data_IF_512985296042
#
_entry.id   IF_512985296042
#
_cell.length_a   1.000
_cell.length_b   1.000
_cell.length_c   1.000
_cell.angle_alpha   90.00
_cell.angle_beta   90.00
_cell.angle_gamma   90.00
#
_symmetry.space_group_name_H-M   'P 1'
#
loop_
_entity.id
_entity.type
_entity.pdbx_description
1 polymer ?
#
# COMPACT_ATOMS: atom_id res chain seq x y z
N UNK A 1 -31.98 -23.62 10.68
CA UNK A 1 -30.20 -24.74 10.18
C UNK A 1 -29.60 -24.30 10.09
N UNK A 2 -28.34 -24.10 10.07
CA UNK A 2 -27.25 -22.83 9.85
C UNK A 2 -26.56 -23.95 8.62
N UNK A 3 -26.63 -24.36 7.51
CA UNK A 3 -26.07 -24.51 6.55
C UNK A 3 -24.60 -24.90 6.79
N UNK A 4 -23.44 -25.94 6.94
CA UNK A 4 -22.68 -26.59 7.12
C UNK A 4 -22.03 -26.01 5.76
N UNK A 5 -21.06 -24.90 5.24
CA UNK A 5 -20.06 -24.67 4.35
C UNK A 5 -19.17 -25.65 4.21
N UNK A 6 -19.64 -26.57 3.19
CA UNK A 6 -18.95 -27.96 2.16
C UNK A 6 -18.02 -27.63 1.34
N UNK A 7 -18.60 -26.71 0.20
CA UNK A 7 -17.30 -25.43 -0.39
C UNK A 7 -17.52 -24.45 -0.39
N UNK A 8 -16.04 -23.66 0.37
CA UNK A 8 -16.45 -22.35 0.48
C UNK A 8 -16.08 -21.37 -0.90
N UNK A 9 -15.45 -22.29 -1.62
CA UNK A 9 -15.11 -21.26 -2.98
C UNK A 9 -16.55 -21.27 -3.87
N UNK A 10 -16.94 -22.38 -4.31
CA UNK A 10 -18.38 -22.27 -4.62
C UNK A 10 -19.53 -21.23 -3.78
N UNK A 11 -19.71 -21.04 -2.33
CA UNK A 11 -20.64 -20.46 -1.63
C UNK A 11 -19.78 -18.95 -1.84
N UNK A 12 -18.52 -18.40 -1.79
CA UNK A 12 -18.27 -17.15 -1.65
C UNK A 12 -18.48 -17.12 -3.94
N UNK A 13 -18.64 -17.51 -4.49
CA UNK A 13 -18.83 -17.15 -5.81
C UNK A 13 -20.28 -16.93 -5.97
N UNK A 14 -21.22 -18.07 -5.20
CA UNK A 14 -22.69 -17.91 -5.56
C UNK A 14 -23.28 -16.96 -4.30
N UNK A 15 -22.96 -16.92 -3.16
CA UNK A 15 -23.64 -16.42 -2.28
C UNK A 15 -22.92 -15.20 -1.69
N UNK A 16 -21.82 -15.67 -1.06
CA UNK A 16 -21.34 -14.63 0.27
C UNK A 16 -20.99 -13.22 -0.46
N UNK A 17 -20.01 -13.46 -1.63
CA UNK A 17 -19.79 -12.11 -2.50
C UNK A 17 -20.64 -11.02 -2.57
N UNK A 18 -21.75 -11.71 -3.66
CA UNK A 18 -23.37 -10.21 -3.29
C UNK A 18 -23.86 -10.29 -2.11
N UNK A 19 -23.80 -11.12 -1.40
CA UNK A 19 -24.15 -10.71 0.24
C UNK A 19 -23.40 -9.77 0.78
N UNK A 20 -21.97 -9.69 0.63
CA UNK A 20 -20.87 -9.11 1.38
C UNK A 20 -21.27 -7.47 1.02
N UNK A 21 -21.52 -6.90 -0.59
CA UNK A 21 -22.22 -5.89 -1.10
C UNK A 21 -22.93 -5.47 -0.75
N UNK A 22 -24.53 -6.10 -0.89
CA UNK A 22 -25.43 -5.75 0.08
C UNK A 22 -25.68 -5.60 1.51
N UNK A 23 -24.94 -6.28 2.53
CA UNK A 23 -24.66 -5.80 3.47
C UNK A 23 -23.81 -4.71 3.90
N UNK A 24 -22.32 -4.30 2.90
CA UNK A 24 -22.25 -2.85 3.07
C UNK A 24 -22.46 -1.66 2.47
N UNK A 25 -23.88 -1.93 1.77
CA UNK A 25 -24.72 -1.10 1.01
C UNK A 25 -25.50 -0.81 2.29
N UNK A 26 -26.17 -1.63 3.06
CA UNK A 26 -27.12 -1.17 4.12
C UNK A 26 -26.49 -0.50 5.18
N UNK A 27 -24.93 -0.84 5.72
CA UNK A 27 -24.24 -0.61 6.70
C UNK A 27 -24.25 0.89 6.68
N UNK A 28 -23.36 0.98 5.00
CA UNK A 28 -23.37 2.73 5.30
C UNK A 28 -24.67 3.60 5.02
N UNK A 29 -26.03 2.58 4.43
CA UNK A 29 -27.37 3.63 4.50
C UNK A 29 -27.69 3.87 6.04
N UNK A 30 -27.33 2.65 6.94
CA UNK A 30 -27.02 2.53 8.58
C UNK A 30 -26.36 4.02 9.19
N UNK A 31 -25.19 3.50 9.21
CA UNK A 31 -24.49 4.82 9.41
C UNK A 31 -24.87 6.26 8.92
N UNK A 32 -24.99 6.59 7.63
CA UNK A 32 -25.60 7.82 7.07
C UNK A 32 -27.14 8.13 8.07
N UNK A 33 -28.06 7.26 8.23
CA UNK A 33 -29.54 7.76 9.12
C UNK A 33 -29.09 8.08 10.04
N UNK A 34 -27.75 7.70 10.95
CA UNK A 34 -27.77 7.52 11.87
C UNK A 34 -26.97 9.04 12.08
N UNK A 35 -25.95 9.61 11.35
CA UNK A 35 -25.55 10.17 11.80
C UNK A 35 -26.35 11.46 11.37
N UNK A 36 -27.58 11.32 10.74
CA UNK A 36 -28.46 12.57 9.80
C UNK A 36 -28.09 13.64 9.21
N UNK A 37 -26.67 12.89 8.51
CA UNK A 37 -26.12 14.13 7.63
C UNK A 37 -27.45 14.64 6.62
N UNK A 38 -27.14 16.07 6.17
CA UNK A 38 -27.64 16.89 4.94
C UNK A 38 -27.29 16.77 3.76
N UNK A 39 -27.37 15.58 2.96
CA UNK A 39 -27.01 15.17 1.44
C UNK A 39 -27.14 16.11 0.65
N UNK A 40 -27.63 16.86 0.83
CA UNK A 40 -28.08 18.17 -0.51
C UNK A 40 -27.52 19.31 -0.35
N UNK A 41 -27.72 19.25 1.06
CA UNK A 41 -26.39 20.84 1.79
C UNK A 41 -25.14 20.56 1.49
N UNK A 42 -24.56 19.79 1.49
CA UNK A 42 -23.32 18.56 1.58
C UNK A 42 -22.90 18.72 -0.09
N UNK A 43 -23.88 18.07 -0.72
CA UNK A 43 -23.83 17.92 -2.61
C UNK A 43 -23.37 19.62 -2.96
N UNK A 44 -24.39 20.60 -2.47
CA UNK A 44 -24.01 21.98 -2.90
C UNK A 44 -22.95 22.77 -2.26
N UNK A 45 -22.74 22.08 -1.03
CA UNK A 45 -21.02 22.59 -0.57
C UNK A 45 -20.05 22.08 -1.39
N UNK A 46 -19.96 21.26 -1.54
CA UNK A 46 -18.71 20.12 -2.72
C UNK A 46 -19.13 20.93 -3.90
N UNK A 47 -20.15 20.90 -4.76
CA UNK A 47 -20.07 21.32 -5.90
C UNK A 47 -19.32 22.95 -6.13
N UNK A 48 -19.83 24.23 -5.02
CA UNK A 48 -19.48 25.29 -5.00
C UNK A 48 -17.90 24.83 -4.73
N UNK A 49 -17.64 23.97 -3.95
CA UNK A 49 -15.91 23.97 -3.34
C UNK A 49 -15.32 23.05 -4.64
N UNK A 50 -15.68 22.61 -5.25
CA UNK A 50 -14.91 22.40 -6.46
C UNK A 50 -15.08 23.00 -7.55
N UNK A 51 -16.10 23.74 -8.02
CA UNK A 51 -16.07 25.02 -9.06
C UNK A 51 -14.74 26.16 -8.34
N UNK A 52 -14.89 26.14 -7.13
CA UNK A 52 -13.97 27.35 -6.84
C UNK A 52 -12.75 27.02 -6.77
N UNK A 53 -12.38 25.95 -6.44
CA UNK A 53 -10.72 25.07 -6.69
C UNK A 53 -10.85 25.14 -7.70
N UNK A 54 -11.48 24.58 -8.99
CA UNK A 54 -10.85 25.25 -10.67
C UNK A 54 -10.56 26.36 -10.91
N UNK A 55 -11.64 27.53 -10.71
CA UNK A 55 -11.27 28.63 -10.99
C UNK A 55 -10.03 29.17 -10.39
N UNK A 56 -9.97 28.54 -9.17
CA UNK A 56 -8.52 29.02 -8.32
C UNK A 56 -7.03 28.26 -9.31
N UNK A 57 -7.38 27.39 -9.38
CA UNK A 57 -6.12 26.61 -10.51
C UNK A 57 -5.86 27.31 -11.84
N UNK A 58 -7.44 28.29 -12.58
CA UNK A 58 -7.17 28.86 -13.23
C UNK A 58 -6.31 30.08 -13.55
N UNK A 59 -6.83 30.80 -12.16
CA UNK A 59 -6.27 32.52 -11.66
C UNK A 59 -4.33 31.67 -11.20
N UNK A 60 -4.35 30.41 -10.51
CA UNK A 60 -2.52 30.54 -10.66
C UNK A 60 -2.03 30.16 -11.61
N UNK A 61 -2.51 29.47 -12.83
CA UNK A 61 -2.08 29.43 -14.07
C UNK A 61 -1.92 31.01 -14.44
N UNK A 62 -2.74 31.62 -14.81
CA UNK A 62 -2.51 33.17 -15.41
C UNK A 62 -1.30 34.08 -14.65
N UNK A 63 -1.42 33.55 -13.02
CA UNK A 63 -0.20 34.77 -12.16
C UNK A 63 0.75 33.92 -13.00
N UNK A 64 1.06 32.62 -12.81
CA UNK A 64 2.40 31.96 -13.48
C UNK A 64 2.64 32.77 -15.10
N UNK A 65 1.67 32.57 -15.87
CA UNK A 65 1.73 33.05 -17.09
C UNK A 65 2.55 34.64 -17.09
N UNK A 66 1.69 35.51 -16.13
CA UNK A 66 2.31 36.84 -15.98
C UNK A 66 4.00 36.97 -15.35
N UNK A 67 3.87 35.86 -14.78
CA UNK A 67 5.01 36.19 -13.60
C UNK A 67 6.17 35.67 -14.76
N UNK A 68 6.02 34.53 -16.28
CA UNK A 68 6.90 34.37 -16.94
C UNK A 68 7.26 35.51 -18.03
N UNK A 69 6.16 36.27 -18.80
CA UNK A 69 6.69 37.39 -18.94
C UNK A 69 6.99 38.26 -18.81
N UNK A 70 6.37 38.56 -16.98
CA UNK A 70 7.50 39.55 -16.38
C UNK A 70 9.23 39.41 -16.56
N UNK A 71 9.60 38.46 -16.33
CA UNK A 71 10.84 37.36 -16.54
C UNK A 71 10.92 37.79 -17.67
N UNK A 72 10.44 37.60 -18.76
CA UNK A 72 10.96 37.76 -20.13
C UNK A 72 11.26 39.36 -20.78
N UNK A 73 10.10 39.97 -20.33
CA UNK A 73 10.09 41.64 -20.42
C UNK A 73 11.31 41.96 -19.77
N UNK A 74 11.91 41.54 -18.93
CA UNK A 74 13.06 42.13 -17.71
C UNK A 74 14.31 41.81 -18.66
N UNK A 75 14.48 39.96 -19.08
CA UNK A 75 14.98 39.31 -20.21
C UNK A 75 15.45 39.97 -21.24
N UNK A 76 14.74 40.40 -21.66
CA UNK A 76 14.73 41.41 -23.37
C UNK A 76 15.15 43.00 -22.85
N UNK A 77 14.96 43.98 -21.79
CA UNK A 77 15.11 45.13 -21.46
C UNK A 77 16.34 45.07 -21.34
N UNK A 78 17.08 44.26 -20.74
CA UNK A 78 18.58 43.71 -20.39
C UNK A 78 19.63 43.61 -21.28
N UNK A 79 19.23 42.37 -22.39
CA UNK A 79 19.48 41.98 -23.04
C UNK A 79 19.72 43.17 -25.01
N UNK A 80 18.52 43.44 -24.49
CA UNK A 80 18.84 44.49 -26.42
C UNK A 80 19.93 45.63 -26.31
N UNK A 81 20.13 46.15 -25.08
CA UNK A 81 21.36 47.50 -25.00
C UNK A 81 22.69 46.39 -25.16
N UNK A 82 22.83 45.66 -24.24
CA UNK A 82 23.58 44.94 -24.24
C UNK A 82 24.16 44.10 -25.61
N UNK A 83 23.15 43.37 -26.33
CA UNK A 83 23.37 43.12 -27.99
C UNK A 83 24.14 44.96 -28.72
N UNK A 84 23.05 45.63 -28.37
CA UNK A 84 23.54 46.94 -28.98
C UNK A 84 25.14 47.31 -29.41
N UNK A 85 25.64 47.25 -27.87
CA UNK A 85 27.26 47.54 -27.69
C UNK A 85 27.81 46.36 -28.09
N UNK A 86 27.98 45.57 -28.31
CA UNK A 86 28.61 44.44 -29.31
C UNK A 86 28.65 44.49 -30.51
N UNK A 87 27.41 45.32 -31.19
CA UNK A 87 27.87 45.20 -32.63
C UNK A 87 27.62 47.01 -32.72
N UNK A 88 28.63 47.81 -31.90
CA UNK A 88 28.74 49.60 -32.40
C UNK A 88 29.32 49.60 -33.44
N UNK A 89 30.36 48.95 -33.70
CA UNK A 89 31.36 49.58 -34.94
C UNK A 89 30.57 49.02 -36.23
N UNK A 90 30.31 48.55 -36.22
CA UNK A 90 29.83 47.94 -37.34
C UNK A 90 28.14 48.68 -37.92
N UNK A 91 27.44 49.15 -37.26
CA UNK A 91 25.87 49.69 -37.10
C UNK A 91 26.19 51.55 -36.78
N UNK A 92 26.59 52.22 -35.87
CA UNK A 92 27.02 53.35 -35.46
C UNK A 92 26.19 53.45 -34.80
N UNK A 93 26.17 54.86 -33.58
CA UNK A 93 25.47 54.72 -32.10
C UNK A 93 23.98 55.34 -32.29
N UNK A 94 23.69 54.98 -33.66
CA UNK A 94 22.25 55.54 -33.73
C UNK A 94 21.26 54.36 -33.22
N UNK A 95 21.82 53.14 -33.37
CA UNK A 95 21.12 51.81 -32.28
C UNK A 95 21.07 51.55 -31.15
N UNK A 96 22.20 52.51 -30.62
CA UNK A 96 22.61 52.74 -28.75
C UNK A 96 21.15 52.81 -28.31
N UNK A 97 20.84 54.22 -29.26
CA UNK A 97 19.18 55.34 -28.76
C UNK A 97 18.73 54.51 -28.86
N UNK A 98 18.17 53.67 -29.85
CA UNK A 98 16.58 53.18 -30.21
C UNK A 98 16.88 51.87 -29.05
N UNK A 99 17.89 51.63 -29.10
CA UNK A 99 17.68 50.07 -27.72
C UNK A 99 17.58 50.59 -26.29
N UNK A 100 17.76 51.68 -26.08
CA UNK A 100 17.62 52.20 -24.78
C UNK A 100 16.50 52.55 -24.72
N UNK A 101 15.56 53.60 -25.53
CA UNK A 101 14.26 53.70 -25.79
C UNK A 101 13.18 52.62 -25.89
N UNK A 102 13.72 51.51 -26.47
CA UNK A 102 13.09 50.81 -26.20
C UNK A 102 12.92 49.38 -24.68
N UNK A 103 14.30 49.63 -24.40
CA UNK A 103 13.94 49.13 -22.69
C UNK A 103 13.15 49.66 -21.73
N UNK A 104 12.98 51.33 -22.16
CA UNK A 104 12.58 52.10 -21.67
C UNK A 104 10.70 51.73 -21.76
N UNK A 105 10.40 51.92 -22.49
CA UNK A 105 9.11 50.97 -23.07
C UNK A 105 8.57 50.09 -22.53
N UNK A 106 9.84 49.07 -22.61
CA UNK A 106 9.76 47.73 -21.88
C UNK A 106 9.36 47.69 -20.23
N UNK A 107 9.95 48.31 -20.05
CA UNK A 107 10.04 48.69 -18.35
C UNK A 107 8.75 49.65 -18.02
N UNK A 108 8.25 50.39 -18.75
CA UNK A 108 7.24 51.51 -18.43
C UNK A 108 5.85 49.92 -19.03
N UNK A 109 5.96 49.09 -19.74
CA UNK A 109 4.84 48.22 -19.66
C UNK A 109 4.71 47.21 -18.55
N UNK A 110 5.93 46.72 -18.36
CA UNK A 110 6.30 45.68 -17.08
C UNK A 110 5.51 46.68 -16.02
N UNK A 111 5.85 47.99 -15.45
CA UNK A 111 5.50 48.60 -14.25
C UNK A 111 3.93 49.17 -14.31
N UNK A 112 3.52 49.39 -15.23
CA UNK A 112 2.00 50.22 -15.61
C UNK A 112 0.98 49.23 -16.13
N UNK A 113 1.55 48.16 -17.07
CA UNK A 113 0.24 46.73 -17.46
C UNK A 113 0.76 45.69 -16.65
N UNK A 114 1.78 44.96 -16.54
CA UNK A 114 1.76 43.61 -15.49
C UNK A 114 2.11 43.71 -14.06
N UNK A 115 2.53 44.60 -13.73
CA UNK A 115 2.60 44.75 -12.27
C UNK A 115 1.16 45.29 -11.49
N UNK A 116 0.53 45.91 -11.74
CA UNK A 116 -1.18 46.03 -11.23
C UNK A 116 -2.07 44.92 -11.31
N UNK A 117 -1.88 44.02 -13.22
CA UNK A 117 -2.78 43.16 -13.02
C UNK A 117 -2.32 41.80 -12.62
N UNK A 118 -0.59 41.49 -12.02
CA UNK A 118 -0.63 40.72 -10.92
C UNK A 118 -0.98 41.15 -9.84
N UNK A 119 -1.05 42.26 -9.64
CA UNK A 119 -1.35 42.54 -7.95
C UNK A 119 -2.89 42.05 -7.60
N UNK A 120 -3.80 42.74 -8.80
CA UNK A 120 -5.24 42.22 -8.69
C UNK A 120 -5.49 40.96 -8.89
N UNK A 121 -4.98 40.04 -9.94
CA UNK A 121 -4.81 38.37 -9.68
C UNK A 121 -4.64 37.83 -8.41
N UNK A 122 -3.55 38.10 -7.77
CA UNK A 122 -2.88 37.84 -6.42
C UNK A 122 -3.67 38.07 -5.25
N UNK A 123 -4.37 39.09 -5.25
CA UNK A 123 -5.58 39.40 -4.30
C UNK A 123 -6.85 38.40 -4.27
N UNK A 124 -7.23 38.55 -5.44
CA UNK A 124 -8.35 37.45 -6.26
C UNK A 124 -7.83 36.26 -5.92
N UNK A 125 -6.91 35.89 -6.07
CA UNK A 125 -6.31 34.52 -5.23
C UNK A 125 -6.84 34.12 -4.00
N UNK A 126 -5.94 35.22 -3.34
CA UNK A 126 -5.99 35.08 -2.11
C UNK A 126 -7.47 35.34 -1.27
N UNK A 127 -8.46 35.71 -2.30
CA UNK A 127 -9.88 35.95 -1.79
C UNK A 127 -10.37 34.49 -2.00
N UNK A 128 -10.26 34.03 -3.45
CA UNK A 128 -10.69 33.01 -3.36
C UNK A 128 -10.46 31.51 -2.66
N UNK A 129 -8.74 31.92 -2.53
CA UNK A 129 -8.18 30.54 -1.43
C UNK A 129 -9.31 30.35 0.16
N UNK A 130 -9.18 31.68 0.73
CA UNK A 130 -9.79 32.01 1.44
C UNK A 130 -11.43 31.37 1.67
N UNK A 131 -12.03 31.28 0.46
CA UNK A 131 -13.54 31.13 0.34
C UNK A 131 -13.04 29.52 0.08
N UNK A 132 -12.32 28.79 -0.46
CA UNK A 132 -12.18 27.68 -0.83
C UNK A 132 -11.69 26.96 0.93
N UNK A 133 -11.04 27.75 1.44
CA UNK A 133 -10.67 27.05 2.71
C UNK A 133 -12.13 27.02 3.84
N UNK A 134 -12.74 27.79 3.67
CA UNK A 134 -14.18 28.20 4.33
C UNK A 134 -15.12 26.97 4.08
N UNK A 135 -15.30 26.68 2.86
CA UNK A 135 -16.38 25.74 1.85
C UNK A 135 -15.59 24.50 2.47
N UNK A 136 -13.90 24.34 2.44
CA UNK A 136 -13.44 22.74 2.64
C UNK A 136 -13.71 22.55 4.68
N UNK A 137 -13.80 23.67 5.26
CA UNK A 137 -13.82 23.59 6.37
C UNK A 137 -15.43 23.20 6.51
N UNK A 138 -16.22 23.87 6.09
CA UNK A 138 -17.99 23.84 6.00
C UNK A 138 -18.32 21.96 5.21
N UNK A 139 -17.77 21.37 4.30
CA UNK A 139 -17.73 20.33 4.06
C UNK A 139 -17.17 19.24 5.18
N UNK A 140 -16.41 19.72 5.61
CA UNK A 140 -15.40 18.35 7.00
C UNK A 140 -16.59 18.44 8.07
N UNK A 141 -17.06 19.52 8.47
CA UNK A 141 -18.34 19.79 9.70
C UNK A 141 -19.24 19.39 9.55
N UNK A 142 -20.33 19.24 7.93
CA UNK A 142 -21.38 19.04 8.02
C UNK A 142 -20.94 17.19 7.58
N UNK A 143 -19.95 16.47 6.89
CA UNK A 143 -19.50 15.31 7.15
C UNK A 143 -18.86 14.71 8.71
N UNK A 144 -18.46 15.26 9.59
CA UNK A 144 -18.13 15.30 10.60
C UNK A 144 -19.25 13.93 11.60
N UNK A 145 -20.49 14.29 11.72
CA UNK A 145 -21.34 13.49 12.43
C UNK A 145 -21.15 11.72 11.66
N UNK A 146 -21.30 11.62 10.39
CA UNK A 146 -21.19 10.50 9.52
C UNK A 146 -19.32 9.86 9.56
N UNK A 147 -18.09 10.40 9.74
CA UNK A 147 -16.52 10.53 9.97
C UNK A 147 -16.92 10.27 11.21
N UNK A 148 -17.17 10.47 12.64
CA UNK A 148 -17.76 9.62 14.20
C UNK A 148 -17.81 8.63 13.96
N UNK A 149 -18.96 8.20 13.29
CA UNK A 149 -19.46 6.65 14.17
C UNK A 149 -18.55 5.85 13.13
N UNK A 150 -17.80 5.79 12.27
CA UNK A 150 -16.56 4.98 11.71
C UNK A 150 -16.11 4.21 13.14
N UNK A 151 -16.08 3.13 13.01
CA UNK A 151 -15.28 2.30 14.12
C UNK A 151 -14.67 1.30 13.43
N UNK A 152 -13.52 0.40 14.51
CA UNK A 152 -12.49 -0.06 14.01
C UNK A 152 -13.20 -1.45 13.74
N UNK A 153 -14.12 -1.46 13.87
CA UNK A 153 -15.03 -2.57 13.82
C UNK A 153 -16.35 -2.83 12.90
N UNK A 154 -16.12 -1.86 12.14
CA UNK A 154 -17.13 -1.80 11.10
C UNK A 154 -16.81 -2.68 9.91
N UNK A 155 -15.61 -3.28 9.37
CA UNK A 155 -15.51 -4.53 8.77
C UNK A 155 -15.69 -5.75 8.85
N UNK A 156 -15.52 -5.90 10.55
CA UNK A 156 -15.51 -7.28 11.28
C UNK A 156 -16.82 -7.66 11.29
N UNK A 157 -17.58 -6.50 11.35
CA UNK A 157 -19.17 -6.58 11.56
C UNK A 157 -19.97 -6.78 10.35
N UNK A 158 -19.48 -6.31 9.26
CA UNK A 158 -20.08 -6.65 8.17
C UNK A 158 -19.74 -8.13 7.25
N UNK A 159 -18.52 -8.61 7.65
CA UNK A 159 -18.07 -10.45 7.89
C UNK A 159 -18.77 -10.97 8.09
N UNK A 160 -19.11 -10.72 10.09
CA UNK A 160 -19.86 -11.67 10.65
C UNK A 160 -21.21 -11.53 10.21
N UNK A 161 -21.80 -10.71 9.38
CA UNK A 161 -23.45 -10.56 9.04
C UNK A 161 -23.12 -11.55 7.51
N UNK A 162 -22.49 -11.60 6.97
CA UNK A 162 -21.80 -12.60 5.60
C UNK A 162 -21.75 -13.64 5.60
N UNK A 163 -21.01 -14.24 6.34
CA UNK A 163 -20.21 -15.20 6.77
C UNK A 163 -20.96 -16.09 8.02
N UNK A 164 -21.74 -16.93 7.96
CA UNK A 164 -22.27 -17.79 8.76
C UNK A 164 -20.81 -18.49 9.44
N UNK A 165 -20.95 -18.75 11.38
CA UNK A 165 -19.89 -19.19 11.80
C UNK A 165 -18.95 -18.49 12.28
N UNK A 166 -18.40 -17.55 11.66
CA UNK A 166 -17.02 -16.53 11.82
C UNK A 166 -17.48 -14.99 12.66
N UNK A 167 -17.05 -15.75 13.82
CA UNK A 167 -16.83 -14.49 14.75
C UNK A 167 -15.51 -13.92 14.80
N UNK A 168 -15.74 -12.44 14.92
CA UNK A 168 -14.94 -11.42 15.67
C UNK A 168 -14.61 -10.99 16.95
N UNK A 169 -13.29 -10.94 17.21
CA UNK A 169 -13.13 -10.56 18.91
C UNK A 169 -13.53 -9.36 19.09
N UNK A 170 -13.37 -7.86 19.38
CA UNK A 170 -13.45 -6.93 19.27
C UNK A 170 -11.99 -6.60 19.59
N UNK A 171 -11.18 -7.27 20.02
CA UNK A 171 -10.05 -6.65 20.56
C UNK A 171 -9.16 -8.16 20.55
N UNK A 172 -8.12 -8.42 20.60
CA UNK A 172 -6.94 -9.54 20.84
C UNK A 172 -6.74 -9.75 22.37
N UNK A 173 -7.37 -10.68 23.30
CA UNK A 173 -6.85 -10.56 24.25
C UNK A 173 -6.21 -11.54 24.67
N UNK A 174 -5.43 -11.60 25.64
CA UNK A 174 -4.97 -12.57 26.53
C UNK A 174 -5.24 -13.77 26.90
N UNK A 175 -6.35 -14.02 27.27
CA UNK A 175 -7.41 -15.05 27.16
C UNK A 175 -6.84 -16.40 25.96
N UNK A 176 -7.64 -15.12 24.90
CA UNK A 176 -7.63 -15.99 23.43
C UNK A 176 -5.81 -16.51 23.07
N UNK A 177 -4.85 -15.96 23.71
CA UNK A 177 -3.29 -15.92 23.24
C UNK A 177 -3.38 -17.31 24.42
N UNK A 178 -3.38 -17.15 25.70
CA UNK A 178 -3.37 -18.29 26.36
C UNK A 178 -4.08 -19.76 26.18
N UNK A 179 -5.45 -19.80 25.90
CA UNK A 179 -6.15 -20.88 24.97
C UNK A 179 -5.39 -21.05 23.68
N UNK A 180 -4.52 -20.40 22.49
CA UNK A 180 -3.56 -21.00 21.69
C UNK A 180 -2.37 -22.02 22.34
N UNK A 181 -1.88 -21.20 23.30
CA UNK A 181 -0.23 -21.54 24.21
C UNK A 181 -0.54 -23.37 25.00
N UNK A 182 -1.96 -23.08 25.46
CA UNK A 182 -2.01 -24.56 26.58
C UNK A 182 -2.92 -25.25 25.46
N UNK A 183 -3.84 -24.80 24.45
CA UNK A 183 -4.92 -26.07 24.10
C UNK A 183 -3.91 -26.25 22.81
N UNK A 184 -3.71 -25.34 21.99
CA UNK A 184 -3.23 -25.36 20.56
C UNK A 184 -1.57 -25.78 20.61
N UNK A 185 -0.83 -25.64 21.40
CA UNK A 185 0.63 -25.48 21.16
C UNK A 185 1.52 -24.28 20.85
N UNK A 186 0.78 -23.33 20.91
CA UNK A 186 1.13 -22.04 20.46
C UNK A 186 2.46 -21.77 21.12
N UNK A 187 3.79 -21.93 20.38
CA UNK A 187 4.80 -21.17 20.24
C UNK A 187 5.52 -19.57 20.84
N UNK A 188 5.86 -19.56 21.84
CA UNK A 188 6.14 -18.05 21.68
C UNK A 188 7.69 -17.25 21.22
N UNK A 189 8.55 -18.33 20.74
CA UNK A 189 9.77 -18.32 19.84
C UNK A 189 9.18 -17.74 18.70
N UNK A 190 8.14 -17.54 17.92
CA UNK A 190 7.52 -16.84 16.86
C UNK A 190 7.61 -15.44 17.28
N UNK A 191 7.41 -15.11 18.27
CA UNK A 191 7.80 -13.34 18.47
C UNK A 191 8.98 -12.78 18.84
N UNK A 192 10.18 -13.70 18.66
CA UNK A 192 11.66 -13.30 18.25
C UNK A 192 12.08 -12.52 17.94
N UNK A 193 12.23 -11.32 17.72
CA UNK A 193 12.24 -9.85 17.04
C UNK A 193 11.10 -9.56 16.15
N UNK A 194 10.28 -9.79 16.43
CA UNK A 194 9.05 -9.61 15.85
C UNK A 194 8.09 -8.66 16.47
N UNK A 195 7.66 -7.27 16.10
CA UNK A 195 6.81 -6.87 16.51
C UNK A 195 4.88 -6.42 15.55
N UNK A 196 4.45 -6.79 16.48
CA UNK A 196 2.49 -6.50 15.88
C UNK A 196 2.07 -5.28 15.45
N UNK A 197 2.48 -5.29 13.91
CA UNK A 197 1.97 -3.81 13.09
C UNK A 197 0.29 -3.70 13.92
N UNK A 198 -0.49 -4.61 13.24
CA UNK A 198 -1.92 -5.06 13.53
C UNK A 198 -1.99 -6.42 13.80
N UNK A 199 -3.12 -6.86 14.45
CA UNK A 199 -3.76 -8.56 14.81
C UNK A 199 -5.29 -8.07 15.04
N UNK A 200 -6.23 -9.11 14.26
CA UNK A 200 -7.36 -9.20 14.88
C UNK A 200 -7.54 -10.71 15.09
N UNK A 201 -8.84 -11.55 16.04
CA UNK A 201 -8.79 -12.46 16.19
C UNK A 201 -10.41 -13.25 16.29
N UNK A 202 -10.56 -13.75 16.37
CA UNK A 202 -12.00 -14.71 16.08
C UNK A 202 -12.18 -16.08 16.39
N UNK A 203 -13.25 -16.37 16.11
CA UNK A 203 -13.48 -18.19 16.33
C UNK A 203 -14.41 -18.29 14.65
N UNK A 204 -13.76 -19.53 14.12
CA UNK A 204 -14.46 -20.03 12.93
C UNK A 204 -15.10 -21.59 13.60
N UNK A 205 -16.02 -21.59 13.52
CA UNK A 205 -16.52 -23.04 13.67
C UNK A 205 -16.17 -23.41 15.14
N UNK A 206 -16.03 -22.48 15.88
CA UNK A 206 -15.72 -22.45 17.73
C UNK A 206 -14.65 -22.47 17.83
N UNK A 207 -13.61 -22.54 16.24
CA UNK A 207 -12.23 -22.64 16.73
C UNK A 207 -11.19 -21.24 16.49
N UNK A 208 -10.05 -21.07 17.31
CA UNK A 208 -9.73 -19.89 17.17
C UNK A 208 -8.41 -19.68 16.02
N UNK A 209 -8.89 -17.92 15.61
CA UNK A 209 -8.01 -18.03 14.57
C UNK A 209 -7.33 -16.01 14.62
N UNK A 210 -6.18 -15.63 14.42
CA UNK A 210 -5.61 -14.65 14.44
C UNK A 210 -4.95 -14.31 13.35
N UNK A 211 -5.56 -13.25 12.37
CA UNK A 211 -4.96 -12.38 11.48
C UNK A 211 -3.97 -11.18 12.01
N UNK A 212 -2.62 -11.66 11.63
CA UNK A 212 -1.78 -10.47 12.26
C UNK A 212 -0.61 -10.27 11.07
N UNK A 213 -0.30 -8.74 11.29
CA UNK A 213 0.87 -8.64 10.50
C UNK A 213 1.64 -8.17 11.59
N UNK A 214 3.08 -8.24 11.45
CA UNK A 214 4.55 -8.91 12.04
C UNK A 214 5.67 -7.97 11.47
N UNK A 215 6.17 -7.03 11.45
CA UNK A 215 7.47 -6.34 11.58
C UNK A 215 8.56 -7.47 12.37
N UNK A 216 9.50 -8.17 11.19
CA UNK A 216 10.37 -8.67 11.91
C UNK A 216 11.90 -8.11 11.45
N UNK A 217 13.04 -7.59 12.11
CA UNK A 217 14.05 -7.49 12.54
C UNK A 217 14.83 -8.36 11.83
N UNK A 218 15.77 -8.44 10.68
CA UNK A 218 16.90 -8.90 10.16
C UNK A 218 17.63 -7.95 10.16
N UNK A 219 19.13 -8.46 10.59
CA UNK A 219 20.45 -7.72 10.42
C UNK A 219 20.81 -7.58 8.94
N UNK A 220 20.84 -6.49 8.82
CA UNK A 220 21.73 -6.63 6.73
C UNK A 220 22.56 -5.55 7.02
N UNK A 221 23.38 -5.13 5.73
CA UNK A 221 24.79 -4.70 5.61
C UNK A 221 24.73 -3.71 4.48
N UNK A 222 24.68 -2.24 5.15
CA UNK A 222 24.59 -1.55 3.81
C UNK A 222 25.61 -0.70 3.58
N UNK A 223 26.55 -0.14 2.44
CA UNK A 223 27.47 1.02 2.55
C UNK A 223 26.87 2.57 2.66
N UNK A 224 27.62 2.92 3.64
CA UNK A 224 27.38 4.30 4.13
C UNK A 224 28.83 5.18 3.19
N UNK A 225 28.42 6.00 2.28
CA UNK A 225 28.94 6.71 1.69
C UNK A 225 29.06 8.39 2.80
N UNK A 226 30.33 8.77 2.52
CA UNK A 226 30.44 10.16 3.13
C UNK A 226 31.33 10.92 2.54
N UNK A 227 31.26 12.35 2.36
CA UNK A 227 32.39 13.16 1.33
C UNK A 227 32.90 14.55 2.39
N UNK A 228 33.90 14.73 2.56
CA UNK A 228 33.97 16.29 3.27
C UNK A 228 35.21 16.75 2.49
N UNK A 229 34.49 18.30 2.33
CA UNK A 229 35.74 18.91 1.12
C UNK A 229 36.04 19.99 2.42
N UNK A 230 38.14 19.57 2.07
CA UNK A 230 38.65 20.09 3.06
C UNK A 230 39.23 21.29 1.85
N UNK A 231 40.08 22.43 2.52
CA UNK A 231 40.87 23.39 1.76
C UNK A 231 41.69 23.78 2.73
N UNK A 232 42.93 23.88 1.68
CA UNK A 232 44.46 24.36 2.46
C UNK A 232 45.14 25.45 1.40
N UNK A 233 46.44 25.99 2.08
CA UNK A 233 46.79 26.94 1.26
C UNK A 233 48.30 26.72 1.14
N UNK A 234 48.82 26.69 -0.03
CA UNK A 234 50.54 26.92 -0.47
C UNK A 234 50.91 27.69 -0.70
N UNK A 235 51.80 28.06 -0.81
CA UNK A 235 53.04 28.96 -1.57
C UNK A 235 53.64 28.63 -2.52
N UNK A 236 52.96 28.92 -3.91
CA UNK A 236 53.69 28.73 -5.38
C UNK A 236 54.76 29.44 -5.67
N UNK A 237 55.50 29.39 -6.30
CA UNK A 237 56.45 30.04 -7.42
C UNK A 237 55.53 30.39 -8.34
N UNK A 238 55.35 31.30 -9.36
CA UNK A 238 54.86 31.83 -10.27
C UNK A 238 56.00 31.76 -11.48
N UNK A 239 55.76 32.00 -12.93
CA UNK A 239 56.41 31.69 -13.74
C UNK A 239 57.36 32.67 -14.08
N UNK A 240 57.05 33.84 -13.18
CA UNK A 240 57.82 34.89 -13.09
C UNK A 240 59.13 35.15 -12.11
N UNK A 241 59.19 33.75 -11.19
CA UNK A 241 59.81 33.15 -10.12
C UNK A 241 59.72 34.10 -8.65
N UNK A 242 58.15 34.98 -8.58
CA UNK A 242 57.22 35.78 -7.28
C UNK A 242 56.17 34.58 -6.68
N UNK A 243 56.67 34.45 -5.42
CA UNK A 243 56.21 33.48 -4.37
C UNK A 243 54.69 34.25 -4.17
N UNK A 244 53.49 33.80 -4.74
CA UNK A 244 52.29 33.48 -4.98
C UNK A 244 51.46 32.67 -3.60
N UNK A 245 50.67 33.25 -2.87
CA UNK A 245 49.44 32.13 -2.51
C UNK A 245 48.34 31.26 -2.79
N UNK A 246 48.36 30.26 -3.07
CA UNK A 246 47.34 29.86 -3.57
C UNK A 246 46.16 28.30 -2.98
N UNK A 247 45.13 29.03 -2.89
CA UNK A 247 44.12 28.05 -2.37
C UNK A 247 43.51 27.10 -2.91
N UNK A 248 43.60 25.45 -2.10
CA UNK A 248 43.06 24.73 -2.88
C UNK A 248 42.15 24.15 -2.45
N UNK A 249 41.29 23.54 -3.04
CA UNK A 249 39.88 22.74 -2.36
C UNK A 249 39.58 21.43 -2.86
N UNK A 250 39.44 20.28 -1.93
CA UNK A 250 39.57 18.87 -2.58
C UNK A 250 38.19 18.12 -1.64
N UNK A 251 37.45 17.57 -2.43
CA UNK A 251 36.19 16.79 -1.90
C UNK A 251 36.76 15.06 -1.35
N UNK A 252 37.21 14.96 -0.26
CA UNK A 252 37.20 13.69 0.20
C UNK A 252 36.47 12.87 0.24
N UNK A 253 36.54 11.60 -0.41
CA UNK A 253 35.31 10.74 -0.39
C UNK A 253 35.60 9.36 0.85
N UNK A 254 34.74 8.71 1.65
CA UNK A 254 35.03 8.02 2.52
C UNK A 254 33.85 6.87 2.38
N UNK A 255 34.41 5.33 2.12
CA UNK A 255 32.65 4.26 2.25
C UNK A 255 33.37 3.22 3.61
N UNK A 256 32.19 3.16 4.25
CA UNK A 256 32.27 2.26 5.51
C UNK A 256 30.48 1.24 4.85
N UNK A 257 30.97 -0.22 5.19
CA UNK A 257 30.10 -1.18 5.18
C UNK A 257 29.74 -1.78 6.44
N UNK A 258 28.61 -0.98 7.22
CA UNK A 258 28.21 -1.42 8.14
C UNK A 258 26.84 -2.04 8.82
N UNK A 259 26.51 -2.53 9.65
CA UNK A 259 25.18 -2.95 9.90
C UNK A 259 24.25 -1.99 9.82
N UNK A 260 22.69 -2.71 9.68
CA UNK A 260 21.34 -1.94 9.60
C UNK A 260 20.27 -2.71 9.92
N UNK A 261 19.28 -2.03 10.49
CA UNK A 261 18.32 -3.02 10.90
C UNK A 261 17.41 -3.27 9.50
N UNK A 262 17.22 -4.06 8.56
CA UNK A 262 15.93 -4.41 7.72
C UNK A 262 15.05 -5.01 7.95
N UNK A 263 14.09 -4.26 8.29
CA UNK A 263 12.15 -4.48 8.62
C UNK A 263 11.80 -5.08 7.61
N UNK A 264 11.18 -6.23 7.58
CA UNK A 264 10.28 -6.92 6.72
C UNK A 264 9.10 -7.04 7.72
N UNK A 265 7.95 -6.90 6.76
CA UNK A 265 6.44 -6.81 7.43
C UNK A 265 5.85 -8.70 6.52
N UNK A 266 5.35 -8.87 6.82
CA UNK A 266 4.70 -9.96 6.42
C UNK A 266 2.98 -10.31 7.32
N UNK A 267 2.12 -10.52 6.21
CA UNK A 267 0.64 -10.88 7.22
C UNK A 267 0.46 -12.27 7.21
N UNK A 268 0.03 -12.43 8.48
CA UNK A 268 -0.21 -14.14 8.05
C UNK A 268 -1.86 -14.29 8.72
N UNK A 269 -2.53 -15.60 8.56
CA UNK A 269 -4.01 -16.37 8.83
C UNK A 269 -2.79 -17.42 10.44
N UNK A 270 -3.12 -17.17 11.20
CA UNK A 270 -2.79 -18.73 12.48
C UNK A 270 -4.23 -19.14 12.62
N UNK A 271 -4.50 -19.97 12.98
CA UNK A 271 -5.55 -20.79 12.85
C UNK A 271 -5.04 -22.11 14.02
N UNK A 272 -5.92 -22.05 15.55
CA UNK A 272 -5.75 -23.32 15.61
C UNK A 272 -6.97 -24.44 15.52
N UNK A 273 -6.91 -25.94 15.50
CA UNK A 273 -7.83 -26.65 14.99
C UNK A 273 -6.90 -28.40 15.74
N UNK A 274 -7.75 -28.78 16.68
CA UNK A 274 -7.62 -30.00 17.31
C UNK A 274 -7.53 -31.32 16.52
N UNK A 275 -7.68 -31.36 15.08
CA UNK A 275 -8.01 -32.01 14.45
C UNK A 275 -6.33 -32.20 13.59
N UNK A 276 -6.06 -33.63 13.76
CA UNK A 276 -4.35 -34.14 12.98
C UNK A 276 -3.70 -33.93 13.58
N UNK A 277 -3.55 -33.54 15.36
CA UNK A 277 -3.10 -33.35 16.21
C UNK A 277 -1.57 -33.49 16.67
N UNK A 278 -1.20 -34.46 15.88
CA UNK A 278 0.57 -34.74 15.66
C UNK A 278 1.06 -34.92 14.33
N UNK A 279 0.34 -33.74 13.33
CA UNK A 279 0.61 -33.70 11.76
C UNK A 279 1.08 -32.68 11.79
N UNK A 280 2.60 -32.61 11.34
CA UNK A 280 3.52 -31.68 10.55
C UNK A 280 3.70 -31.59 9.37
N UNK A 281 3.37 -30.14 8.37
CA UNK A 281 3.81 -30.44 6.98
C UNK A 281 3.98 -29.13 6.89
N UNK A 282 4.68 -28.68 5.43
CA UNK A 282 5.00 -27.54 5.06
C UNK A 282 4.76 -27.59 3.37
N UNK A 283 4.02 -26.56 2.87
CA UNK A 283 3.46 -26.50 1.35
C UNK A 283 4.13 -24.83 1.12
N UNK A 284 4.66 -24.89 -0.07
CA UNK A 284 4.62 -23.41 -0.25
C UNK A 284 4.33 -23.42 -1.92
N UNK A 285 3.90 -22.31 -2.13
CA UNK A 285 3.37 -22.45 -3.85
C UNK A 285 3.82 -22.74 -4.44
N UNK A 286 3.61 -23.65 -5.62
CA UNK A 286 4.21 -24.50 -6.54
C UNK A 286 4.01 -23.85 -8.11
N UNK A 287 3.25 -23.47 -8.11
CA UNK A 287 2.53 -23.15 -9.82
C UNK A 287 2.09 -24.26 -10.23
N UNK A 288 2.17 -25.17 -10.24
CA UNK A 288 2.06 -26.54 -10.82
C UNK A 288 0.60 -26.99 -11.03
N UNK A 289 -0.44 -26.66 -9.95
CA UNK A 289 -2.29 -26.51 -10.66
C UNK A 289 -2.44 -26.00 -11.99
N UNK A 290 -1.32 -24.72 -12.24
CA UNK A 290 -1.88 -24.24 -13.91
C UNK A 290 -1.02 -24.56 -14.50
N UNK A 291 -0.21 -25.96 -14.75
CA UNK A 291 0.54 -26.70 -15.17
C UNK A 291 0.79 -28.25 -15.24
N UNK A 292 -0.44 -28.89 -15.04
CA UNK A 292 -0.30 -29.98 -15.23
C UNK A 292 -0.49 -30.64 -16.89
N UNK A 293 0.76 -31.82 -16.47
CA UNK A 293 0.93 -32.22 -17.63
C UNK A 293 2.42 -31.84 -18.47
N UNK A 294 2.71 -30.59 -17.57
CA UNK A 294 4.11 -29.96 -18.16
C UNK A 294 5.34 -30.89 -17.55
N UNK A 295 6.51 -30.74 -18.16
CA UNK A 295 7.96 -31.56 -17.87
C UNK A 295 8.08 -31.11 -15.91
N UNK A 296 7.81 -30.18 -15.84
CA UNK A 296 7.75 -30.50 -14.23
C UNK A 296 7.07 -30.86 -13.61
N UNK A 297 5.68 -30.83 -13.90
CA UNK A 297 4.87 -31.41 -13.21
C UNK A 297 5.48 -33.36 -13.22
N UNK A 298 5.57 -33.68 -14.60
CA UNK A 298 6.07 -35.23 -14.79
C UNK A 298 7.41 -35.36 -13.74
N UNK A 299 8.09 -34.45 -13.51
CA UNK A 299 9.21 -34.56 -13.33
C UNK A 299 8.93 -34.93 -11.59
N UNK A 300 8.35 -33.61 -11.14
CA UNK A 300 7.94 -33.98 -9.83
C UNK A 300 6.87 -34.84 -9.36
N UNK A 301 5.87 -35.22 -9.91
CA UNK A 301 5.46 -36.91 -10.23
C UNK A 301 6.09 -37.85 -9.22
N UNK A 302 7.15 -37.71 -10.56
CA UNK A 302 8.24 -39.12 -10.63
C UNK A 302 9.21 -39.29 -9.48
N UNK A 303 9.55 -38.02 -8.82
CA UNK A 303 10.11 -37.76 -7.54
C UNK A 303 9.53 -38.27 -6.44
N UNK A 304 8.02 -37.88 -6.27
CA UNK A 304 7.55 -38.59 -5.42
C UNK A 304 6.70 -40.32 -5.30
N UNK A 305 7.17 -40.13 -6.48
CA UNK A 305 6.52 -42.05 -6.57
C UNK A 305 7.88 -42.67 -6.14
N UNK A 306 8.94 -42.07 -6.73
CA UNK A 306 10.31 -42.81 -5.87
C UNK A 306 10.22 -42.98 -4.58
N UNK A 307 9.93 -41.65 -3.46
CA UNK A 307 9.59 -41.45 -2.43
C UNK A 307 8.62 -42.57 -1.94
N UNK A 308 7.71 -42.47 -2.13
CA UNK A 308 6.60 -43.44 -1.79
C UNK A 308 7.33 -45.02 -1.57
N UNK A 309 8.34 -45.27 -2.66
CA UNK A 309 8.62 -46.40 -2.44
C UNK A 309 9.92 -46.69 -1.97
N UNK A 310 10.37 -45.99 -1.44
CA UNK A 310 11.16 -46.01 -0.21
C UNK A 310 11.32 -46.03 1.22
N UNK A 311 9.94 -46.57 1.39
CA UNK A 311 9.47 -46.25 2.91
C UNK A 311 10.21 -47.57 4.00
N UNK A 312 10.34 -47.13 4.43
CA UNK A 312 10.74 -47.53 5.93
C UNK A 312 10.28 -46.27 6.92
N UNK A 313 10.13 -46.83 7.94
CA UNK A 313 9.23 -47.14 8.96
C UNK A 313 8.94 -45.25 8.96
N UNK A 314 7.45 -44.60 9.10
CA UNK A 314 6.94 -43.30 8.86
C UNK A 314 7.38 -42.78 7.80
N UNK A 315 8.03 -42.91 6.44
CA UNK A 315 8.23 -42.70 5.80
C UNK A 315 6.77 -42.17 4.84
N UNK A 316 6.86 -41.38 3.88
CA UNK A 316 5.71 -40.61 3.26
C UNK A 316 5.21 -41.74 2.05
N UNK A 317 3.85 -41.85 2.39
CA UNK A 317 3.39 -42.59 2.06
C UNK A 317 2.12 -41.31 0.81
N UNK A 318 2.13 -42.18 -0.34
CA UNK A 318 1.40 -40.85 -1.26
C UNK A 318 -0.14 -41.17 -1.75
N UNK A 319 -0.82 -40.65 -1.72
CA UNK A 319 -2.45 -40.54 -1.64
C UNK A 319 -2.87 -41.45 -3.19
N UNK A 320 -3.79 -41.95 -3.10
CA UNK A 320 -4.58 -42.22 -4.41
C UNK A 320 -5.08 -41.27 -5.17
N UNK A 321 -5.01 -40.06 -4.83
CA UNK A 321 -5.39 -38.63 -5.87
C UNK A 321 -3.85 -38.18 -6.04
N UNK A 322 -3.05 -38.57 -7.10
CA UNK A 322 -1.59 -38.23 -6.99
C UNK A 322 -1.63 -36.87 -7.84
N UNK A 323 -2.49 -36.27 -8.68
CA UNK A 323 -2.71 -34.80 -9.28
C UNK A 323 -2.54 -34.04 -7.67
N UNK A 324 -3.77 -34.25 -6.86
CA UNK A 324 -2.99 -33.49 -5.67
C UNK A 324 -1.86 -33.64 -4.78
N UNK A 325 -1.13 -34.53 -5.09
CA UNK A 325 0.32 -34.89 -4.09
C UNK A 325 0.90 -34.65 -4.60
N UNK A 326 0.93 -33.71 -6.15
CA UNK A 326 2.15 -33.25 -6.97
C UNK A 326 2.09 -31.43 -6.56
N UNK A 327 0.29 -31.11 -6.70
CA UNK A 327 0.04 -29.78 -6.57
C UNK A 327 0.12 -29.30 -5.77
N UNK A 328 0.01 -30.03 -4.61
CA UNK A 328 -0.16 -29.68 -3.09
C UNK A 328 1.14 -29.47 -2.13
N UNK A 329 1.79 -30.94 -2.49
CA UNK A 329 3.10 -30.89 -2.40
C UNK A 329 3.97 -30.51 -0.71
N UNK A 330 3.52 -31.84 -0.21
CA UNK A 330 3.61 -32.32 1.44
C UNK A 330 4.14 -33.36 1.57
N UNK A 331 5.17 -33.66 0.67
CA UNK A 331 5.61 -34.79 0.71
C UNK A 331 6.94 -34.63 2.34
N UNK A 332 6.96 -33.73 3.09
CA UNK A 332 7.67 -33.73 3.95
C UNK A 332 6.90 -33.58 5.42
N UNK A 333 5.70 -34.10 5.53
CA UNK A 333 4.84 -34.80 6.06
C UNK A 333 5.31 -35.68 7.06
N UNK A 334 4.83 -35.87 8.38
CA UNK A 334 5.30 -36.79 9.45
C UNK A 334 4.37 -37.82 10.08
N UNK A 335 3.16 -37.64 9.38
CA UNK A 335 2.44 -38.63 9.62
C UNK A 335 0.88 -38.89 8.59
N UNK A 336 0.74 -39.96 7.68
CA UNK A 336 0.35 -40.33 6.66
C UNK A 336 -1.15 -40.37 7.18
N UNK A 337 -1.22 -41.07 7.99
CA UNK A 337 -2.57 -41.19 8.38
C UNK A 337 -3.85 -39.98 9.59
N UNK A 338 -2.99 -39.02 9.93
CA UNK A 338 -3.54 -37.86 10.39
C UNK A 338 -3.61 -37.39 9.39
N UNK A 339 -2.59 -37.32 7.59
CA UNK A 339 -2.79 -36.49 6.91
C UNK A 339 -4.02 -37.04 5.78
N UNK A 340 -4.38 -37.98 5.71
CA UNK A 340 -5.56 -38.91 4.82
C UNK A 340 -6.66 -38.23 6.04
N UNK A 341 -7.09 -37.76 6.98
CA UNK A 341 -8.32 -37.80 7.78
C UNK A 341 -8.22 -36.36 7.38
N UNK A 342 -7.37 -35.32 7.37
CA UNK A 342 -7.63 -34.28 6.94
C UNK A 342 -7.86 -34.05 5.66
N UNK A 343 -7.32 -34.82 3.96
CA UNK A 343 -7.37 -34.76 2.91
C UNK A 343 -8.30 -35.62 2.03
N UNK A 344 -9.20 -35.53 2.83
CA UNK A 344 -10.26 -36.25 2.24
C UNK A 344 -10.77 -36.37 1.19
N UNK A 345 -11.35 -37.43 0.20
CA UNK A 345 -11.53 -37.21 -1.30
C UNK A 345 -12.27 -35.72 -1.91
N UNK A 346 -13.29 -35.31 -0.92
CA UNK A 346 -13.53 -33.82 -0.89
C UNK A 346 -13.06 -33.09 -0.50
N UNK A 347 -12.51 -33.14 0.61
CA UNK A 347 -11.31 -31.85 0.58
C UNK A 347 -10.26 -31.80 -0.05
N UNK A 348 -9.46 -32.99 -0.67
CA UNK A 348 -8.72 -32.59 -1.98
C UNK A 348 -9.56 -31.82 -3.49
N UNK A 349 -10.02 -32.10 -3.48
CA UNK A 349 -10.86 -31.39 -4.70
C UNK A 349 -11.38 -30.23 -4.30
N UNK A 350 -11.76 -29.48 -3.44
CA UNK A 350 -11.84 -28.64 -2.74
C UNK A 350 -10.58 -27.49 -2.99
N UNK A 351 -10.11 -27.82 -2.31
CA UNK A 351 -8.11 -27.58 -2.39
C UNK A 351 -7.74 -27.46 -4.09
N UNK A 352 -7.81 -28.54 -4.16
CA UNK A 352 -7.49 -28.24 -6.20
C UNK A 352 -8.53 -27.68 -6.73
N UNK A 353 -9.70 -27.17 -6.85
CA UNK A 353 -10.48 -26.26 -7.23
C UNK A 353 -9.94 -24.86 -6.44
N UNK A 354 -9.77 -24.80 -5.48
CA UNK A 354 -9.03 -23.11 -4.84
C UNK A 354 -7.49 -22.77 -5.40
N UNK A 355 -6.68 -23.87 -6.04
CA UNK A 355 -5.43 -23.69 -6.10
C UNK A 355 -5.39 -23.12 -8.04
N UNK A 356 -6.40 -24.11 -8.47
CA UNK A 356 -6.73 -23.77 -9.85
C UNK A 356 -7.69 -22.11 -10.41
N UNK A 357 -8.28 -21.75 -9.52
CA UNK A 357 -9.13 -20.66 -9.69
C UNK A 357 -8.24 -19.20 -9.32
N UNK A 358 -7.65 -18.65 -10.36
CA UNK A 358 -7.16 -17.36 -10.42
C UNK A 358 -8.29 -16.26 -10.18
N UNK A 359 -9.48 -16.66 -10.65
CA UNK A 359 -10.37 -15.45 -10.64
C UNK A 359 -10.40 -14.69 -9.70
N UNK A 360 -11.45 -15.77 -8.60
CA UNK A 360 -11.64 -15.66 -6.92
C UNK A 360 -10.93 -15.77 -6.10
N UNK A 361 -10.00 -17.23 -6.52
CA UNK A 361 -9.19 -17.79 -5.33
C UNK A 361 -7.99 -17.53 -4.88
N UNK A 362 -7.35 -16.86 -6.25
CA UNK A 362 -6.34 -16.34 -6.67
C UNK A 362 -5.08 -16.96 -7.17
N UNK A 363 -5.69 -18.45 -7.04
CA UNK A 363 -4.92 -19.50 -7.41
C UNK A 363 -3.54 -19.98 -6.24
N UNK A 364 -3.21 -20.64 -6.52
CA UNK A 364 -1.85 -21.28 -6.01
C UNK A 364 -0.57 -20.41 -5.97
N UNK A 365 -0.77 -19.40 -4.27
CA UNK A 365 -0.48 -18.02 -4.10
C UNK A 365 0.18 -18.44 -2.53
N UNK A 366 0.15 -19.36 -1.95
CA UNK A 366 -0.04 -18.87 -0.13
C UNK A 366 0.83 -20.66 0.27
N UNK A 367 1.57 -19.90 1.45
CA UNK A 367 2.53 -21.16 2.28
C UNK A 367 1.51 -21.63 2.61
N UNK A 368 1.35 -22.65 2.94
CA UNK A 368 0.86 -23.49 4.63
C UNK A 368 1.39 -24.22 5.36
N UNK A 369 1.72 -24.01 6.89
CA UNK A 369 2.56 -24.27 7.14
C UNK A 369 1.55 -25.54 8.55
N UNK A 370 1.27 -26.94 8.79
CA UNK A 370 0.87 -27.68 9.82
C UNK A 370 1.70 -27.46 10.72
N UNK A 371 1.78 -27.06 12.14
CA UNK A 371 2.46 -28.04 12.83
C UNK A 371 1.42 -28.14 14.52
N UNK A 372 1.43 -29.33 14.39
CA UNK A 372 0.24 -30.22 15.17
C UNK A 372 -0.80 -29.48 15.15
N UNK A 373 -1.60 -28.70 15.83
CA UNK A 373 -2.96 -28.06 16.19
C UNK A 373 -2.28 -26.82 15.59
N UNK A 374 -1.32 -26.34 15.54
CA UNK A 374 -1.36 -24.90 14.45
C UNK A 374 -1.35 -24.83 13.19
N UNK A 375 -2.19 -23.80 12.77
CA UNK A 375 -2.27 -23.93 11.00
C UNK A 375 -1.70 -22.36 10.90
N UNK A 376 -0.92 -22.40 10.15
CA UNK A 376 -0.27 -20.98 9.97
C UNK A 376 0.04 -20.59 7.90
N UNK A 377 -0.87 -19.92 7.83
CA UNK A 377 -1.26 -19.64 6.25
C UNK A 377 -0.62 -18.26 5.81
N UNK A 378 0.39 -17.85 4.84
CA UNK A 378 0.71 -16.87 4.16
C UNK A 378 0.40 -16.52 3.00
N UNK A 379 -0.64 -16.41 1.93
CA UNK A 379 -0.88 -15.60 1.66
C UNK A 379 -0.73 -14.45 0.77
N UNK A 380 -0.03 -14.51 -0.43
CA UNK A 380 0.19 -13.67 -0.97
C UNK A 380 -0.10 -12.51 -1.02
N UNK A 381 -1.13 -12.14 -1.73
CA UNK A 381 -2.24 -11.55 -1.62
C UNK A 381 -2.68 -10.56 -0.69
N UNK A 382 -2.33 -11.29 0.56
CA UNK A 382 -2.49 -10.55 1.83
C UNK A 382 -1.34 -9.77 2.16
N UNK A 383 0.02 -9.81 1.34
CA UNK A 383 0.63 -9.12 1.67
C UNK A 383 0.72 -7.27 1.50
N UNK A 384 -0.06 -7.01 0.38
CA UNK A 384 -0.59 -5.93 -0.24
C UNK A 384 -1.52 -5.36 0.82
N UNK A 385 -2.34 -6.23 1.07
CA UNK A 385 -3.43 -5.41 1.94
C UNK A 385 -3.44 -5.01 3.26
N UNK A 386 -4.00 -3.73 3.63
CA UNK A 386 -3.70 -3.65 4.77
C UNK A 386 -4.94 -3.53 5.44
N UNK A 387 -5.11 -4.79 6.68
CA UNK A 387 -6.28 -5.09 7.14
C UNK A 387 -6.17 -4.38 9.09
N UNK A 388 -5.32 -3.45 9.01
CA UNK A 388 -5.44 -2.52 10.27
C UNK A 388 -6.22 -1.86 10.77
N UNK A 389 -8.15 -1.74 9.80
CA UNK A 389 -9.06 -0.83 9.99
C UNK A 389 -9.43 0.39 10.68
N UNK A 390 -8.28 0.97 9.81
CA UNK A 390 -8.36 2.41 10.44
C UNK A 390 -9.54 3.23 9.76
N UNK A 391 -10.48 3.60 10.91
CA UNK A 391 -11.61 4.80 10.41
C UNK A 391 -11.49 5.86 9.54
N UNK A 392 -10.49 5.96 10.03
CA UNK A 392 -9.69 7.56 9.06
C UNK A 392 -9.66 7.15 7.66
N UNK A 393 -9.14 5.41 7.50
CA UNK A 393 -9.32 5.96 5.83
C UNK A 393 -10.61 5.54 5.43
N UNK A 394 -12.01 5.81 6.27
CA UNK A 394 -13.35 5.72 5.43
C UNK A 394 -13.79 7.78 5.18
N UNK A 395 -12.67 7.85 5.91
CA UNK A 395 -13.37 9.91 6.38
C UNK A 395 -13.04 10.19 4.72
N UNK A 396 -14.25 11.31 4.92
CA UNK A 396 -14.74 12.18 3.46
C UNK A 396 -15.26 13.52 3.79
N UNK A 397 -14.99 14.10 2.93
CA UNK A 397 -15.69 15.44 3.00
C UNK A 397 -16.75 15.45 2.24
N UNK A 398 -17.34 14.81 1.19
CA UNK A 398 -18.23 14.64 0.31
C UNK A 398 -18.84 13.09 0.36
N UNK A 399 -20.17 13.27 0.50
CA UNK A 399 -20.98 12.16 0.88
C UNK A 399 -20.79 10.63 -0.32
N UNK A 400 -20.89 11.48 -1.25
CA UNK A 400 -21.27 10.74 -2.82
C UNK A 400 -19.71 10.45 -3.09
N UNK A 401 -18.47 10.68 -2.84
CA UNK A 401 -17.30 10.17 -2.44
C UNK A 401 -16.92 8.89 -1.37
N UNK A 402 -17.86 9.59 -0.10
CA UNK A 402 -17.73 8.61 0.78
C UNK A 402 -18.19 7.36 0.28
N UNK A 403 -19.41 7.15 -0.12
CA UNK A 403 -20.37 6.19 -0.56
C UNK A 403 -19.35 5.40 -1.28
N UNK A 404 -19.27 6.09 -2.79
CA UNK A 404 -18.53 5.05 -3.61
C UNK A 404 -16.68 4.46 -3.29
N UNK A 405 -16.18 5.22 -2.41
CA UNK A 405 -15.01 4.89 -1.53
C UNK A 405 -15.47 3.72 -0.40
N UNK A 406 -16.63 3.79 0.31
CA UNK A 406 -17.43 2.37 1.24
C UNK A 406 -17.04 1.54 0.93
N UNK A 407 -17.78 1.23 -0.80
CA UNK A 407 -18.22 0.58 -1.64
C UNK A 407 -16.96 -0.42 -2.21
N UNK A 408 -16.01 0.84 -2.73
CA UNK A 408 -14.73 0.48 -3.26
C UNK A 408 -14.05 -0.43 -2.53
N UNK A 409 -13.72 -0.13 -1.31
CA UNK A 409 -12.89 -0.55 -0.11
C UNK A 409 -13.86 -2.26 0.16
N UNK A 410 -14.85 -2.31 0.50
CA UNK A 410 -16.07 -2.91 0.76
C UNK A 410 -16.78 -3.63 -0.44
N UNK A 411 -16.29 -3.92 -1.24
CA UNK A 411 -17.27 -4.45 -2.73
C UNK A 411 -16.47 -4.44 -3.71
#
# INVERSE_FOLDING_TARGET
>A
MVNDIYDPLKAYKEIFRNRFKTVAEETFAQLAAEAHVDTEANQATCSQLYESDDSLKDIEERINQLCLLRQVLLICSVSAPILAFFFQDEYGGSIMLLSILFSLILLTIMGCLVNPRLKELRQNRDGLASKVDELRKEAWKQMEPLNRLYDWDVFSRMVMRTVPRIEFDPYFTAQRLADLQHTYGWNDSFNTKRSVVYAHSGLINGNPFVICRTRKITPSKKTYKGSKTISWTTRERDANGRMQTVRHSEVLHATIKAFYPLFQEESRLIYGNTAAPDLTFHRNPSGLAAKIGSLAYLKERRELRKKARDLKDNDFAMLTNEEFEVVFNTSNRNNNHQYALLFTPLAQNAMMDLLKDKNFAYGDNFSFTKDKMINTIIPEHLQELKLDMNPANYHRLDFREAQEDFYSVNA
#
